data_IF_940073294607
#
_entry.id   IF_940073294607
#
_cell.length_a   1.000
_cell.length_b   1.000
_cell.length_c   1.000
_cell.angle_alpha   90.00
_cell.angle_beta   90.00
_cell.angle_gamma   90.00
#
_symmetry.space_group_name_H-M   'P 1'
#
loop_
_entity.id
_entity.type
_entity.pdbx_description
1 polymer ?
#
# COMPACT_ATOMS: atom_id res chain seq x y z
N UNK A 1 -5.80 21.10 -1.12
CA UNK A 1 -5.36 20.11 -0.01
C UNK A 1 -4.34 20.72 0.71
N UNK A 2 -4.30 20.85 1.87
CA UNK A 2 -3.01 21.05 3.42
C UNK A 2 -2.28 20.07 3.13
N UNK A 3 -1.06 20.20 3.09
CA UNK A 3 -0.07 18.88 2.99
C UNK A 3 0.01 18.10 4.30
N UNK A 4 -0.80 19.49 5.92
CA UNK A 4 -0.82 18.57 7.03
C UNK A 4 -1.89 17.44 6.97
N UNK A 5 -3.07 17.74 6.18
CA UNK A 5 -4.38 16.73 6.30
C UNK A 5 -3.70 15.61 5.51
N UNK A 6 -2.98 15.34 4.37
CA UNK A 6 -2.31 14.09 4.21
C UNK A 6 -1.66 13.53 4.97
N UNK A 7 -0.58 14.03 5.70
CA UNK A 7 -0.22 13.63 7.03
C UNK A 7 -0.43 12.84 8.11
N UNK A 8 -1.65 13.85 8.30
CA UNK A 8 -3.00 13.06 9.57
C UNK A 8 -4.41 12.27 8.99
N UNK A 9 -3.70 11.63 7.44
CA UNK A 9 -4.18 10.22 7.21
C UNK A 9 -4.29 9.02 7.93
N UNK A 10 -3.27 8.60 8.27
CA UNK A 10 -2.67 7.44 9.27
C UNK A 10 -3.04 7.85 10.65
N UNK A 11 -3.53 8.61 11.06
CA UNK A 11 -3.53 9.03 12.40
C UNK A 11 -4.90 9.57 12.90
N UNK A 12 -5.77 10.03 11.95
CA UNK A 12 -6.89 10.40 11.99
C UNK A 12 -8.05 10.55 11.20
N UNK A 13 -9.26 10.51 11.74
CA UNK A 13 -10.63 10.32 11.27
C UNK A 13 -10.39 12.10 10.41
N UNK A 14 -10.06 12.86 10.16
CA UNK A 14 -10.19 14.23 9.95
C UNK A 14 -10.00 14.64 8.86
N UNK A 15 -8.61 14.00 8.37
CA UNK A 15 -8.08 14.00 7.31
C UNK A 15 -8.82 13.57 6.31
N UNK A 16 -9.49 12.11 6.27
CA UNK A 16 -10.06 11.37 5.13
C UNK A 16 -11.65 12.17 5.39
N UNK A 17 -11.92 12.83 6.22
CA UNK A 17 -13.20 14.01 5.60
C UNK A 17 -13.34 14.97 4.99
N UNK A 18 -12.08 15.44 5.10
CA UNK A 18 -11.75 16.69 4.48
C UNK A 18 -11.54 16.52 2.87
N UNK A 19 -10.76 15.22 2.75
CA UNK A 19 -10.38 13.90 1.77
C UNK A 19 -11.65 13.94 0.55
N UNK A 20 -13.37 13.20 1.46
CA UNK A 20 -14.80 13.29 1.10
C UNK A 20 -14.85 14.10 0.52
N UNK A 21 -14.74 15.63 0.92
CA UNK A 21 -15.22 16.30 0.23
C UNK A 21 -14.82 16.99 -0.86
N UNK A 22 -13.39 16.87 -1.21
CA UNK A 22 -12.49 17.31 -2.32
C UNK A 22 -13.17 16.50 -3.41
N UNK A 23 -13.97 15.09 -3.46
CA UNK A 23 -13.91 14.28 -4.31
C UNK A 23 -13.36 13.52 -5.15
N UNK A 24 -12.06 13.61 -5.58
CA UNK A 24 -11.28 13.06 -6.21
C UNK A 24 -11.49 12.37 -7.32
N UNK A 25 -11.24 12.21 -8.44
CA UNK A 25 -11.31 11.46 -9.59
C UNK A 25 -10.84 9.92 -9.43
N UNK A 26 -11.35 9.18 -9.35
CA UNK A 26 -10.62 7.72 -9.57
C UNK A 26 -9.78 7.11 -10.37
N UNK A 27 -9.88 7.57 -11.84
CA UNK A 27 -9.22 7.40 -12.79
C UNK A 27 -7.81 8.67 -12.87
N UNK A 28 -8.02 9.71 -12.08
CA UNK A 28 -6.59 10.55 -11.92
C UNK A 28 -5.73 10.04 -11.06
N UNK A 29 -6.80 9.12 -9.88
CA UNK A 29 -5.58 9.11 -9.20
C UNK A 29 -5.04 7.60 -9.23
N UNK A 30 -5.63 6.48 -9.82
CA UNK A 30 -4.58 5.27 -10.76
C UNK A 30 -3.66 6.08 -11.90
N UNK A 31 -4.00 6.95 -12.32
CA UNK A 31 -2.90 7.15 -13.43
C UNK A 31 -2.08 7.94 -12.69
N UNK A 32 -1.99 9.00 -11.92
CA UNK A 32 -1.00 10.32 -11.27
C UNK A 32 -0.90 9.48 -9.85
N UNK A 33 -0.96 8.47 -9.49
CA UNK A 33 -0.42 8.24 -8.02
C UNK A 33 -0.32 7.08 -7.98
N UNK A 34 -1.12 5.81 -8.56
CA UNK A 34 -1.43 4.75 -8.22
C UNK A 34 0.21 4.34 -9.15
N UNK A 35 -0.02 4.58 -10.70
CA UNK A 35 0.32 3.62 -11.87
C UNK A 35 2.17 4.38 -11.24
N UNK A 36 2.42 5.22 -11.44
CA UNK A 36 3.79 5.73 -10.98
C UNK A 36 4.45 5.58 -9.91
N UNK A 37 3.84 5.30 -8.60
CA UNK A 37 4.02 5.27 -7.11
C UNK A 37 4.49 3.47 -7.02
N UNK A 38 3.60 2.67 -7.84
CA UNK A 38 3.74 0.84 -7.84
C UNK A 38 5.03 0.90 -8.87
N UNK A 39 5.63 1.55 -9.67
CA UNK A 39 6.69 1.71 -10.58
C UNK A 39 7.97 2.16 -9.23
N UNK A 40 8.17 2.75 -9.02
CA UNK A 40 8.86 3.28 -7.44
C UNK A 40 9.64 1.97 -7.07
N UNK A 41 8.76 0.67 -6.30
CA UNK A 41 9.70 -0.22 -5.94
C UNK A 41 10.67 -1.11 -6.52
N UNK A 42 9.85 -1.16 -8.23
CA UNK A 42 10.90 -2.33 -8.69
C UNK A 42 12.08 -1.19 -9.10
N UNK A 43 11.64 -0.36 -9.58
CA UNK A 43 12.69 0.93 -9.87
C UNK A 43 14.23 0.95 -8.88
N UNK A 44 13.64 1.00 -7.97
CA UNK A 44 14.55 1.36 -6.86
C UNK A 44 15.09 -0.14 -6.39
N UNK A 45 14.20 -1.14 -6.45
CA UNK A 45 15.57 -2.06 -6.42
C UNK A 45 16.18 -2.40 -7.27
N UNK A 46 15.79 -2.32 -8.81
CA UNK A 46 17.00 -2.19 -9.98
C UNK A 46 18.01 -1.31 -10.10
N UNK A 47 17.64 -0.15 -9.10
CA UNK A 47 18.70 0.72 -9.12
C UNK A 47 20.01 0.02 -8.00
N UNK A 48 19.53 -0.29 -6.80
CA UNK A 48 20.03 -0.92 -5.95
C UNK A 48 20.88 -1.91 -6.05
N UNK A 49 20.35 -2.94 -7.11
CA UNK A 49 21.17 -3.95 -7.38
C UNK A 49 22.29 -3.21 -8.22
N UNK A 50 22.10 -2.18 -9.42
CA UNK A 50 23.47 -1.65 -10.16
C UNK A 50 24.08 -0.74 -9.44
N UNK A 51 24.04 -0.30 -7.88
CA UNK A 51 24.78 0.28 -7.73
C UNK A 51 25.44 -0.27 -6.74
N UNK A 52 24.58 -1.42 -5.70
CA UNK A 52 25.16 -1.79 -4.15
C UNK A 52 25.48 -3.37 -4.74
N UNK A 53 25.18 -3.88 -5.60
CA UNK A 53 24.97 -5.57 -5.88
C UNK A 53 24.63 -6.10 -4.98
N UNK A 54 25.87 -7.13 -4.58
CA UNK A 54 25.75 -7.99 -3.37
C UNK A 54 26.20 -7.20 -2.13
N UNK A 55 26.04 -6.37 -1.88
CA UNK A 55 26.26 -5.79 -0.90
C UNK A 55 25.20 -6.09 -0.14
N UNK A 56 24.08 -5.85 -0.76
CA UNK A 56 22.95 -5.70 0.15
C UNK A 56 22.46 -7.14 0.65
N UNK A 57 22.78 -7.76 -0.28
CA UNK A 57 22.61 -9.80 -0.59
C UNK A 57 23.17 -10.08 -1.12
N UNK A 58 23.66 -11.47 -1.01
CA UNK A 58 24.27 -12.08 -1.78
C UNK A 58 24.05 -12.67 -2.93
N UNK A 59 24.16 -12.78 -4.47
CA UNK A 59 23.52 -13.47 -5.15
C UNK A 59 22.39 -12.77 -5.72
N UNK A 60 21.73 -11.39 -5.27
CA UNK A 60 21.05 -10.50 -5.35
C UNK A 60 21.26 -10.39 -7.19
N UNK A 61 22.12 -9.56 -7.74
CA UNK A 61 22.67 -8.97 -8.61
C UNK A 61 23.01 -9.96 -9.90
N UNK A 62 23.18 -11.64 -9.51
CA UNK A 62 23.01 -12.55 -10.53
C UNK A 62 21.02 -12.95 -10.60
N UNK A 63 20.29 -12.25 -10.50
CA UNK A 63 18.59 -12.91 -10.40
C UNK A 63 18.68 -11.74 -12.30
N UNK A 64 17.32 -12.42 -13.05
CA UNK A 64 16.93 -12.01 -13.88
C UNK A 64 16.25 -10.73 -13.96
N UNK A 65 16.27 -9.45 -13.12
CA UNK A 65 15.94 -8.63 -12.58
C UNK A 65 14.79 -8.12 -14.03
N UNK A 66 15.32 -8.47 -15.36
CA UNK A 66 14.55 -8.00 -16.17
C UNK A 66 12.77 -8.46 -16.52
N UNK A 67 13.16 -10.05 -15.43
CA UNK A 67 11.76 -10.32 -14.88
C UNK A 67 11.06 -10.35 -13.97
N UNK A 68 11.92 -9.97 -13.20
CA UNK A 68 11.07 -9.60 -11.93
C UNK A 68 10.87 -8.35 -11.92
N UNK A 69 11.77 -7.45 -12.28
CA UNK A 69 10.92 -6.01 -12.18
C UNK A 69 9.40 -5.65 -12.66
N UNK A 70 8.80 -6.31 -13.76
CA UNK A 70 8.08 -6.17 -14.82
C UNK A 70 6.55 -6.85 -13.69
N UNK A 71 7.45 -8.10 -13.27
CA UNK A 71 6.48 -8.97 -12.46
C UNK A 71 6.07 -8.60 -11.13
N UNK A 72 7.39 -7.64 -10.46
CA UNK A 72 7.20 -7.08 -8.89
C UNK A 72 5.83 -6.00 -9.46
N UNK A 73 6.19 -5.17 -10.50
CA UNK A 73 5.23 -4.42 -10.66
C UNK A 73 3.75 -4.69 -11.28
N UNK A 74 3.59 -5.91 -11.93
CA UNK A 74 1.97 -6.00 -12.39
C UNK A 74 1.59 -6.66 -11.36
N UNK A 75 2.23 -7.50 -10.10
CA UNK A 75 1.50 -7.74 -8.72
C UNK A 75 1.38 -6.26 -7.78
N UNK A 76 2.13 -5.20 -7.73
CA UNK A 76 1.58 -4.40 -7.32
C UNK A 76 -0.15 -4.03 -7.59
N UNK A 77 -0.01 -4.10 -8.90
CA UNK A 77 -1.16 -3.20 -9.59
C UNK A 77 -2.27 -4.31 -9.76
N UNK A 78 -1.99 -6.01 -9.78
CA UNK A 78 -3.10 -6.26 -9.34
C UNK A 78 -3.37 -6.83 -7.96
N UNK A 79 -2.63 -6.61 -6.93
CA UNK A 79 -3.02 -6.48 -5.01
C UNK A 79 -4.26 -5.10 -5.36
N UNK A 80 -3.21 -3.85 -5.87
CA UNK A 80 -4.27 -2.70 -5.42
C UNK A 80 -5.87 -3.12 -6.23
N UNK A 81 -6.16 -3.57 -7.05
CA UNK A 81 -7.21 -3.84 -8.12
C UNK A 81 -7.72 -5.51 -6.71
N UNK A 82 -7.57 -6.46 -6.16
CA UNK A 82 -7.97 -7.42 -5.38
C UNK A 82 -7.87 -6.86 -4.26
N UNK A 83 -7.45 -5.73 -3.53
CA UNK A 83 -7.69 -5.09 -2.33
C UNK A 83 -8.63 -3.82 -2.14
N UNK A 84 -9.12 -3.39 -3.52
CA UNK A 84 -10.28 -2.55 -3.97
C UNK A 84 -11.53 -3.59 -3.68
N UNK A 85 -11.43 -4.30 -4.74
CA UNK A 85 -12.50 -5.82 -4.56
C UNK A 85 -12.96 -6.10 -3.30
N UNK A 86 -11.43 -6.22 -2.40
CA UNK A 86 -12.18 -7.08 -0.91
C UNK A 86 -12.28 -6.03 -0.12
N UNK A 87 -12.23 -4.82 -0.07
CA UNK A 87 -12.55 -3.49 0.97
C UNK A 87 -13.85 -3.43 0.58
N UNK A 88 -14.07 -3.19 -0.80
CA UNK A 88 -15.73 -3.56 -0.85
C UNK A 88 -16.54 -4.78 -0.69
N UNK A 89 -15.63 -5.66 -1.09
CA UNK A 89 -16.75 -7.01 -0.37
C UNK A 89 -16.85 -6.80 1.30
N UNK A 90 -16.05 -6.72 1.65
CA UNK A 90 -16.01 -6.84 3.44
C UNK A 90 -16.64 -6.30 3.90
N UNK A 91 -16.38 -4.71 3.62
CA UNK A 91 -17.88 -3.53 3.81
C UNK A 91 -19.01 -3.64 4.07
N UNK A 92 -19.85 -4.76 2.53
CA UNK A 92 -21.13 -5.41 2.14
C UNK A 92 -20.82 -6.06 3.25
N UNK A 93 -20.00 -7.14 3.31
CA UNK A 93 -20.30 -8.08 4.46
C UNK A 93 -21.21 -8.14 5.70
N UNK A 94 -19.97 -6.77 6.66
CA UNK A 94 -20.02 -6.07 7.62
C UNK A 94 -21.14 -5.16 7.57
N UNK A 95 -21.97 -4.85 6.43
CA UNK A 95 -23.23 -3.72 6.41
C UNK A 95 -22.74 -2.40 6.41
N UNK A 96 -21.31 -2.20 6.62
CA UNK A 96 -20.65 -0.82 5.96
C UNK A 96 -21.31 -0.41 4.50
N UNK A 97 -22.12 1.00 4.86
CA UNK A 97 -22.16 1.54 3.40
C UNK A 97 -20.69 2.06 2.77
N UNK A 98 -20.22 1.30 2.29
CA UNK A 98 -19.23 2.25 1.73
C UNK A 98 -19.05 1.82 -0.13
N UNK A 99 -19.20 3.08 -0.54
CA UNK A 99 -19.15 3.01 -2.09
C UNK A 99 -18.22 2.10 -2.63
N UNK A 100 -18.01 1.68 -4.21
CA UNK A 100 -17.09 1.58 -4.38
C UNK A 100 -16.02 2.30 -4.82
N UNK A 101 -16.27 2.98 -5.26
CA UNK A 101 -15.13 4.57 -5.23
C UNK A 101 -14.48 4.48 -3.87
N UNK A 102 -15.10 4.78 -3.13
CA UNK A 102 -14.51 5.20 -1.84
C UNK A 102 -13.67 3.55 -1.35
N UNK A 103 -14.06 2.27 -1.44
CA UNK A 103 -12.91 1.24 -1.19
C UNK A 103 -12.22 1.06 -2.07
N UNK A 104 -11.71 1.64 -3.40
CA UNK A 104 -10.96 1.76 -4.43
C UNK A 104 -10.02 3.03 -4.22
N UNK A 105 -10.75 4.18 -3.64
CA UNK A 105 -9.67 5.30 -3.24
C UNK A 105 -9.29 4.64 -2.04
N UNK A 106 -9.92 4.40 -1.06
CA UNK A 106 -8.93 3.54 0.59
C UNK A 106 -7.41 2.70 -0.20
N UNK A 107 -8.07 1.83 -1.10
CA UNK A 107 -6.97 0.64 -2.03
C UNK A 107 -6.03 1.51 -2.08
N UNK A 108 -5.89 2.46 -3.03
CA UNK A 108 -4.74 3.82 -3.25
C UNK A 108 -4.11 3.85 -2.46
N UNK A 109 -4.40 4.31 -1.68
CA UNK A 109 -3.79 5.49 -0.72
C UNK A 109 -3.25 4.49 0.59
N UNK A 110 -3.63 3.05 1.07
CA UNK A 110 -3.08 2.10 1.55
C UNK A 110 -1.59 1.61 1.26
N UNK A 111 -1.49 1.69 -0.21
CA UNK A 111 0.51 1.20 -0.48
C UNK A 111 1.34 2.36 -0.18
N UNK A 112 0.61 3.64 -0.42
CA UNK A 112 1.60 4.73 -0.76
C UNK A 112 2.96 4.87 0.05
N UNK A 113 2.64 4.30 1.57
CA UNK A 113 3.67 4.24 2.59
C UNK A 113 4.80 3.38 2.19
N UNK A 114 4.64 2.18 1.70
CA UNK A 114 5.20 0.89 1.56
C UNK A 114 5.63 1.33 0.19
N UNK A 115 5.38 2.18 -0.98
CA UNK A 115 6.30 2.25 -2.15
C UNK A 115 6.89 3.51 -2.16
N UNK A 116 6.14 4.51 -0.56
CA UNK A 116 7.61 5.68 -0.53
C UNK A 116 9.06 4.79 0.43
N UNK A 117 8.34 3.71 0.97
CA UNK A 117 9.78 2.93 1.62
C UNK A 117 11.23 2.50 0.95
N UNK A 118 10.22 1.65 -0.22
CA UNK A 118 11.94 1.82 -1.38
C UNK A 118 12.85 2.87 -1.41
N UNK A 119 12.48 3.99 -1.09
CA UNK A 119 13.53 4.41 -0.88
C UNK A 119 14.60 4.72 0.15
N UNK A 120 14.29 3.84 1.02
CA UNK A 120 15.39 3.64 1.54
C UNK A 120 16.68 2.59 0.91
N UNK A 121 16.25 1.74 0.08
CA UNK A 121 17.27 1.05 -0.58
C UNK A 121 18.49 2.12 -1.57
N UNK A 122 17.73 3.73 -1.26
CA UNK A 122 19.13 4.79 -1.77
C UNK A 122 20.84 4.22 -0.68
N UNK A 123 20.32 4.07 0.09
CA UNK A 123 20.86 3.58 1.48
C UNK A 123 21.12 1.97 1.61
N UNK A 124 22.91 1.93 1.27
CA UNK A 124 22.84 -0.13 1.42
C UNK A 124 23.06 -0.19 2.82
N UNK A 125 22.32 0.02 3.73
CA UNK A 125 21.72 -0.36 5.10
C UNK A 125 21.10 -1.58 5.43
N UNK A 126 21.47 -2.76 5.55
CA UNK A 126 20.17 -3.57 5.75
C UNK A 126 19.15 -3.01 7.12
N UNK A 127 19.03 -2.94 8.42
CA UNK A 127 18.59 -2.30 9.12
C UNK A 127 17.89 -1.16 9.03
N UNK A 128 18.19 0.05 8.27
CA UNK A 128 17.52 1.37 7.87
C UNK A 128 16.61 0.98 6.93
N UNK A 129 16.95 -0.42 5.96
CA UNK A 129 15.94 -0.51 5.02
C UNK A 129 14.90 -1.37 5.58
N UNK A 130 15.03 -2.37 6.45
CA UNK A 130 13.69 -3.14 7.52
C UNK A 130 13.59 -2.32 8.33
N UNK A 131 14.06 -1.19 9.21
CA UNK A 131 12.82 -0.13 9.85
C UNK A 131 12.30 0.68 9.03
N UNK A 132 12.74 1.18 7.92
CA UNK A 132 11.66 1.88 6.86
C UNK A 132 10.44 1.17 6.68
N UNK A 133 10.56 -0.41 5.90
CA UNK A 133 9.75 -1.27 5.10
C UNK A 133 8.81 -1.08 6.75
N UNK A 134 9.15 -1.74 7.60
CA UNK A 134 8.35 -1.32 8.98
C UNK A 134 7.43 -0.34 9.80
N UNK A 135 8.09 0.78 9.83
CA UNK A 135 7.48 2.12 9.57
C UNK A 135 6.48 2.29 8.34
N UNK A 136 6.67 2.18 7.49
CA UNK A 136 5.72 2.32 6.46
C UNK A 136 4.60 0.90 6.20
N UNK A 137 4.78 -0.15 6.59
CA UNK A 137 3.79 -0.71 7.00
C UNK A 137 2.95 -0.55 8.36
N UNK A 138 3.87 -0.17 9.93
CA UNK A 138 2.37 0.38 10.05
C UNK A 138 1.97 1.91 10.06
N UNK A 139 2.07 2.55 8.92
CA UNK A 139 1.45 3.84 8.63
C UNK A 139 0.13 3.33 7.66
N UNK A 140 0.54 1.94 6.90
CA UNK A 140 -0.45 1.60 6.01
C UNK A 140 -1.70 0.92 6.38
N UNK A 141 -0.83 0.23 7.79
CA UNK A 141 -1.53 -0.36 8.86
C UNK A 141 -2.97 0.92 9.53
N UNK A 142 -2.48 1.66 9.73
CA UNK A 142 -3.13 3.10 10.06
C UNK A 142 -4.24 3.60 9.20
N UNK A 143 -4.23 3.42 7.79
CA UNK A 143 -4.29 4.37 6.87
C UNK A 143 -5.78 3.47 7.00
N UNK A 144 -5.73 2.51 7.02
CA UNK A 144 -6.59 1.29 6.41
C UNK A 144 -8.10 1.01 7.72
N UNK A 145 -7.44 1.14 9.09
CA UNK A 145 -8.32 1.53 10.25
C UNK A 145 -8.77 3.03 10.20
N UNK A 146 -7.85 4.19 9.91
CA UNK A 146 -8.66 5.19 9.91
C UNK A 146 -9.71 5.42 9.03
N UNK A 147 -9.06 4.90 7.74
CA UNK A 147 -10.26 5.22 6.01
C UNK A 147 -11.26 4.33 6.24
N UNK A 148 -11.29 3.06 6.68
CA UNK A 148 -12.61 2.26 7.36
C UNK A 148 -13.35 2.99 8.20
N UNK A 149 -12.70 3.20 9.52
CA UNK A 149 -13.64 3.95 10.03
C UNK A 149 -14.00 5.54 9.68
N UNK A 150 -13.27 5.93 8.76
CA UNK A 150 -14.17 7.64 8.13
C UNK A 150 -15.26 7.30 7.20
N UNK A 151 -15.27 6.06 6.86
CA UNK A 151 -16.52 6.04 6.12
C UNK A 151 -17.16 5.11 6.51
N UNK A 152 -17.28 4.66 7.53
CA UNK A 152 -18.54 3.86 8.66
C UNK A 152 -18.76 5.03 9.36
N UNK A 153 -20.38 5.09 8.48
CA UNK A 153 -21.42 6.34 8.71
C UNK A 153 -21.83 6.64 10.97
N UNK A 154 -21.37 5.28 11.06
CA UNK A 154 -21.97 5.28 12.15
C UNK A 154 -20.62 5.00 13.46
N UNK A 155 -21.03 4.83 14.97
CA UNK A 155 -19.77 4.55 15.79
C UNK A 155 -20.10 3.14 16.12
N UNK A 156 -21.16 2.35 16.01
CA UNK A 156 -22.09 0.97 16.16
C UNK A 156 -21.07 0.20 15.27
N UNK A 157 -20.27 0.44 14.64
CA UNK A 157 -19.80 -0.21 13.30
C UNK A 157 -18.09 -0.18 13.85
N UNK A 158 -17.78 0.04 14.88
CA UNK A 158 -16.17 0.12 15.17
C UNK A 158 -16.03 -1.52 15.63
N UNK A 159 -16.55 -2.19 15.99
CA UNK A 159 -16.17 -3.28 16.00
C UNK A 159 -15.81 -4.16 14.78
N UNK A 160 -17.19 -3.93 14.03
CA UNK A 160 -17.37 -4.12 12.31
C UNK A 160 -16.04 -3.79 11.67
N UNK A 161 -16.08 -2.59 11.87
CA UNK A 161 -14.48 -1.65 10.93
C UNK A 161 -13.07 -2.25 11.51
N UNK A 162 -13.28 -2.67 12.75
CA UNK A 162 -12.09 -3.35 13.38
C UNK A 162 -11.52 -4.88 12.56
N UNK A 163 -12.97 -5.73 12.48
CA UNK A 163 -13.05 -6.82 11.89
C UNK A 163 -12.52 -7.35 10.57
N UNK A 164 -12.76 -5.99 9.95
CA UNK A 164 -12.49 -5.83 8.63
C UNK A 164 -11.25 -5.21 8.34
N UNK A 165 -10.55 -4.09 9.17
CA UNK A 165 -9.24 -3.71 8.82
C UNK A 165 -8.31 -5.28 9.20
N UNK A 166 -8.58 -5.69 9.78
CA UNK A 166 -8.23 -7.07 10.70
C UNK A 166 -7.89 -8.34 8.87
N UNK A 167 -9.19 -7.86 8.52
CA UNK A 167 -9.11 -9.15 7.32
C UNK A 167 -8.30 -8.87 6.11
N UNK A 168 -8.42 -7.56 5.66
CA UNK A 168 -8.02 -6.61 5.17
C UNK A 168 -6.11 -6.66 5.24
N UNK A 169 -6.18 -6.72 6.41
CA UNK A 169 -4.21 -6.15 6.85
C UNK A 169 -3.80 -7.56 6.53
N UNK A 170 -4.40 -8.75 7.00
CA UNK A 170 -3.72 -10.06 6.91
C UNK A 170 -3.92 -10.63 5.24
N UNK A 171 -4.72 -10.03 4.47
CA UNK A 171 -4.55 -10.16 3.22
C UNK A 171 -3.37 -9.17 2.52
N UNK A 172 -3.09 -8.19 2.98
CA UNK A 172 -2.34 -7.48 2.17
C UNK A 172 -1.14 -8.09 3.11
N UNK A 173 -0.46 -8.66 4.27
CA UNK A 173 0.66 -9.50 4.71
C UNK A 173 1.02 -10.95 3.88
N UNK A 174 -0.49 -11.13 3.29
CA UNK A 174 -0.01 -12.58 2.66
C UNK A 174 0.05 -12.33 1.27
N UNK A 175 -0.02 -11.11 0.47
CA UNK A 175 0.01 -10.58 -0.60
C UNK A 175 1.15 -10.19 -0.61
N UNK A 176 2.03 -9.67 0.59
CA UNK A 176 3.45 -9.22 0.75
C UNK A 176 4.64 -10.52 0.54
N UNK A 177 3.82 -11.29 1.63
CA UNK A 177 4.45 -12.65 1.81
C UNK A 177 5.07 -13.30 0.24
N UNK A 178 3.43 -13.82 -0.42
CA UNK A 178 3.68 -13.92 -1.81
C UNK A 178 4.42 -13.35 -2.91
N UNK A 179 4.65 -11.72 -2.66
CA UNK A 179 5.43 -11.01 -3.37
C UNK A 179 7.05 -11.14 -3.17
N UNK A 180 7.51 -11.33 -2.37
CA UNK A 180 8.88 -11.98 -1.12
C UNK A 180 9.19 -13.49 -2.15
N UNK A 181 7.73 -14.32 -2.05
CA UNK A 181 8.47 -15.91 -2.23
C UNK A 181 8.34 -15.45 -3.68
N UNK A 182 7.73 -14.63 -4.69
CA UNK A 182 8.07 -14.51 -6.10
C UNK A 182 9.34 -14.24 -6.80
N UNK A 183 10.04 -13.10 -5.80
CA UNK A 183 11.20 -12.29 -6.03
C UNK A 183 12.18 -13.66 -5.60
N UNK A 184 12.07 -14.51 -4.98
CA UNK A 184 12.79 -15.35 -4.76
C UNK A 184 12.84 -16.50 -5.52
N UNK A 185 11.68 -16.66 -6.43
CA UNK A 185 11.15 -18.35 -7.12
C UNK A 185 12.08 -17.64 -8.21
N UNK A 186 12.28 -16.22 -8.71
CA UNK A 186 12.67 -16.03 -9.95
C UNK A 186 14.35 -16.10 -9.70
#
# INVERSE_FOLDING_TARGET
>A
MNLSSLLQLPFSRGGWQQLRQDRPSLNALILRVVLPLSLLPPVMLHYAIHQHGDTLLTGLAERPWVIIAPALFTAELLTFLVMGWLIHGVAGAHRLRLSHRDAYFLAAMVPLPLWFSSLTLFVPDMPFIVCGVLLAMVLSCGLVYHGLQAFAEREEDDVMVMSATYTVIAFGLMAWGLLLALVWAL
#
